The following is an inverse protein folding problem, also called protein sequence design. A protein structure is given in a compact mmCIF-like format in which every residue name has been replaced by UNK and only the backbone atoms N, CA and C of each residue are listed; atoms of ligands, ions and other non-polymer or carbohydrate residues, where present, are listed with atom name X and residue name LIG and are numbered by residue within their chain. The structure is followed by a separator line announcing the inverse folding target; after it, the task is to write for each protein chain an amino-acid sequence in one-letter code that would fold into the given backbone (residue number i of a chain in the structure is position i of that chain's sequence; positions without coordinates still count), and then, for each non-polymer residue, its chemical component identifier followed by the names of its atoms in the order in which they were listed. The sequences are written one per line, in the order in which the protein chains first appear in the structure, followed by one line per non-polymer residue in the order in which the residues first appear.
data_IF_510214009127
#
_entry.id   IF_510214009127
#
_cell.length_a   1.000
_cell.length_b   1.000
_cell.length_c   1.000
_cell.angle_alpha   90.00
_cell.angle_beta   90.00
_cell.angle_gamma   90.00
#
_symmetry.space_group_name_H-M   'P 1'
#
loop_
_entity.id
_entity.type
_entity.pdbx_description
1 polymer ?
#
# COMPACT_ATOMS: atom_id res chain seq x y z
N UNK A 1 -5.15 23.53 20.14
CA UNK A 1 -4.47 23.68 18.55
C UNK A 1 -5.45 22.29 17.89
N UNK A 2 -5.83 23.12 16.62
CA UNK A 2 -7.06 22.47 15.91
C UNK A 2 -6.91 21.42 15.07
N UNK A 3 -7.63 20.28 15.00
CA UNK A 3 -8.01 19.51 14.00
C UNK A 3 -7.16 18.20 13.80
N UNK A 4 -7.84 16.81 14.21
CA UNK A 4 -7.36 15.79 13.30
C UNK A 4 -7.24 15.99 12.12
N UNK A 5 -6.18 15.80 11.37
CA UNK A 5 -5.74 15.77 10.02
C UNK A 5 -6.14 14.24 9.36
N UNK A 6 -7.26 14.58 8.96
CA UNK A 6 -7.83 13.93 7.47
C UNK A 6 -7.48 12.74 7.23
N UNK A 7 -8.01 11.69 6.40
CA UNK A 7 -7.53 10.68 5.65
C UNK A 7 -6.30 11.24 4.77
N UNK A 8 -5.16 10.87 4.58
CA UNK A 8 -3.73 11.22 4.30
C UNK A 8 -3.64 10.41 2.70
N UNK A 9 -4.00 11.81 1.71
CA UNK A 9 -3.77 11.03 0.63
C UNK A 9 -1.74 10.99 0.96
N UNK A 10 -1.40 9.48 0.58
CA UNK A 10 -0.32 9.84 0.24
C UNK A 10 0.49 10.42 -0.96
N UNK A 11 1.30 11.28 -0.78
CA UNK A 11 2.10 11.91 -1.93
C UNK A 11 2.41 11.12 -3.24
N UNK A 12 2.22 11.76 -4.40
CA UNK A 12 2.57 10.89 -5.28
C UNK A 12 3.88 10.00 -5.60
N UNK A 13 4.79 10.84 -4.99
CA UNK A 13 5.91 9.79 -5.03
C UNK A 13 6.12 8.95 -3.93
N UNK A 14 5.45 8.97 -2.88
CA UNK A 14 5.04 8.43 -1.87
C UNK A 14 4.70 7.16 -2.10
N UNK A 15 3.55 7.77 -2.95
CA UNK A 15 2.46 6.04 -3.29
C UNK A 15 3.42 5.50 -4.46
N UNK A 16 4.22 6.30 -5.34
CA UNK A 16 4.75 5.00 -6.62
C UNK A 16 5.90 4.09 -5.21
N UNK A 17 6.78 5.13 -4.59
CA UNK A 17 7.41 4.04 -4.22
C UNK A 17 7.08 2.90 -3.24
N UNK A 18 5.78 2.76 -2.31
CA UNK A 18 5.05 2.01 -1.98
C UNK A 18 4.47 1.15 -2.96
N UNK A 19 4.15 1.16 -3.97
CA UNK A 19 3.83 0.63 -4.90
C UNK A 19 4.77 0.00 -5.68
N UNK A 20 5.69 0.10 -5.64
CA UNK A 20 7.41 -0.70 -6.25
C UNK A 20 7.61 -1.11 -5.33
N UNK A 21 8.02 -1.14 -3.72
CA UNK A 21 7.96 -2.31 -2.57
C UNK A 21 6.89 -3.13 -2.68
N UNK A 22 5.82 -2.92 -2.70
CA UNK A 22 4.50 -3.61 -2.51
C UNK A 22 4.84 -4.87 -4.17
N UNK A 23 4.91 -3.64 -5.13
CA UNK A 23 5.71 -4.86 -6.53
C UNK A 23 6.59 -5.88 -6.41
N UNK A 24 7.82 -5.45 -5.68
CA UNK A 24 8.59 -6.16 -5.52
C UNK A 24 8.32 -7.32 -3.87
N UNK A 25 7.37 -6.95 -3.29
CA UNK A 25 7.60 -7.82 -2.65
C UNK A 25 6.08 -9.71 -2.65
N UNK A 26 5.48 -8.92 -3.69
CA UNK A 26 4.55 -10.10 -4.74
C UNK A 26 5.26 -10.63 -5.02
N UNK A 27 6.19 -10.16 -6.56
CA UNK A 27 6.54 -11.17 -7.55
C UNK A 27 7.63 -11.72 -6.70
N UNK A 28 8.32 -11.22 -5.65
CA UNK A 28 8.81 -12.18 -4.89
C UNK A 28 8.41 -13.78 -3.79
N UNK A 29 7.00 -13.28 -3.76
CA UNK A 29 6.17 -14.15 -3.24
C UNK A 29 5.04 -15.11 -4.24
N UNK A 30 5.41 -14.75 -5.63
CA UNK A 30 4.31 -15.27 -6.66
C UNK A 30 3.75 -16.58 -6.48
N UNK A 31 5.01 -17.61 -5.91
CA UNK A 31 4.23 -18.82 -5.44
C UNK A 31 3.35 -18.90 -4.91
N UNK A 32 2.48 -18.03 -3.79
CA UNK A 32 1.68 -17.62 -3.15
C UNK A 32 0.52 -17.17 -3.85
N UNK A 33 1.13 -16.82 -4.86
CA UNK A 33 -0.23 -15.75 -5.55
C UNK A 33 -0.32 -16.27 -6.89
N UNK A 34 -0.65 -17.73 -7.64
CA UNK A 34 -0.82 -18.29 -8.34
C UNK A 34 -2.36 -17.54 -8.94
N UNK A 35 -1.86 -17.07 -10.40
CA UNK A 35 -3.31 -16.85 -11.06
C UNK A 35 -3.78 -14.92 -10.79
N UNK A 36 -3.19 -14.79 -9.87
CA UNK A 36 -2.94 -13.46 -9.20
C UNK A 36 -2.21 -12.23 -10.15
N UNK A 37 -2.71 -11.38 -11.27
CA UNK A 37 -2.01 -10.24 -11.87
C UNK A 37 -1.86 -9.32 -10.74
N UNK A 38 -0.64 -8.91 -10.85
CA UNK A 38 -0.19 -7.94 -10.11
C UNK A 38 -0.84 -5.98 -10.25
N UNK A 39 -0.82 -6.51 -11.94
CA UNK A 39 -1.63 -5.29 -12.27
C UNK A 39 -2.72 -5.17 -11.79
N UNK A 40 -4.03 -6.43 -11.55
CA UNK A 40 -5.14 -6.02 -10.92
C UNK A 40 -5.14 -5.61 -9.42
N UNK A 41 -4.06 -5.89 -9.04
CA UNK A 41 -3.88 -5.70 -7.29
C UNK A 41 -3.41 -4.04 -7.52
N UNK A 42 -2.85 -3.63 -8.19
CA UNK A 42 -2.20 -2.30 -8.12
C UNK A 42 -3.94 -1.63 -8.50
N UNK A 43 -4.14 -1.73 -9.52
CA UNK A 43 -5.57 -0.87 -9.97
C UNK A 43 -6.30 -1.04 -8.66
N UNK A 44 -6.94 -2.11 -7.52
CA UNK A 44 -7.67 -1.80 -6.51
C UNK A 44 -6.45 -0.88 -5.38
N UNK A 45 -5.64 -1.23 -5.28
CA UNK A 45 -5.23 0.04 -4.54
C UNK A 45 -5.05 1.17 -4.67
N UNK A 46 -4.80 1.33 -6.18
CA UNK A 46 -4.72 3.13 -6.69
C UNK A 46 -5.94 3.69 -6.36
N UNK A 47 -7.29 2.47 -6.73
CA UNK A 47 -8.62 3.27 -6.45
C UNK A 47 -9.13 2.83 -5.07
N UNK A 48 -8.23 2.64 -3.78
CA UNK A 48 -8.45 2.99 -2.42
C UNK A 48 -7.18 3.43 -1.78
N UNK A 49 -7.41 4.70 -1.63
CA UNK A 49 -6.79 5.66 -0.72
C UNK A 49 -6.65 5.10 0.61
N UNK A 50 -7.48 4.40 1.24
CA UNK A 50 -7.57 4.20 2.38
C UNK A 50 -6.70 3.02 2.98
N UNK A 51 -7.20 2.21 2.03
CA UNK A 51 -6.17 0.02 1.86
C UNK A 51 -4.48 0.79 1.69
N UNK A 52 -3.96 2.08 0.70
CA UNK A 52 -2.95 2.23 0.59
C UNK A 52 -2.06 3.26 1.32
N UNK A 53 -2.79 3.61 2.32
CA UNK A 53 -2.22 4.12 3.37
C UNK A 53 -2.14 3.21 4.58
N UNK A 54 -2.85 2.29 4.92
CA UNK A 54 -3.26 1.01 5.94
C UNK A 54 -2.26 0.38 5.68
N UNK A 55 -1.44 0.12 4.34
CA UNK A 55 -0.23 -1.03 3.76
C UNK A 55 1.11 -0.07 3.89
N UNK A 56 0.89 1.36 3.94
CA UNK A 56 2.07 2.10 3.76
C UNK A 56 2.14 2.09 5.05
N UNK A 57 1.61 2.43 6.24
CA UNK A 57 2.08 2.26 7.82
C UNK A 57 2.34 0.97 7.74
N UNK A 58 1.92 -0.25 7.56
CA UNK A 58 2.41 -1.95 7.76
C UNK A 58 3.56 -1.81 7.19
N UNK A 59 4.04 -1.32 6.05
CA UNK A 59 5.49 -1.37 5.79
C UNK A 59 6.01 -0.46 6.12
N UNK A 60 5.88 0.98 6.90
CA UNK A 60 6.89 1.30 7.68
C UNK A 60 7.07 1.11 9.32
N UNK A 61 5.75 0.60 9.98
CA UNK A 61 6.23 -0.47 11.26
C UNK A 61 6.64 -1.82 11.04
N UNK A 62 6.64 -2.26 9.76
CA UNK A 62 7.40 -3.67 9.82
C UNK A 62 6.18 -4.99 10.13
N UNK A 63 4.79 -4.65 9.85
CA UNK A 63 3.56 -5.28 9.97
C UNK A 63 3.18 -5.13 11.06
N UNK A 64 2.50 -4.43 11.55
CA UNK A 64 1.65 -3.92 13.32
C UNK A 64 1.18 -2.49 12.56
N UNK A 65 -0.32 -2.55 12.15
CA UNK A 65 -0.86 -1.30 11.94
C UNK A 65 -1.48 -1.44 13.62
N UNK A 66 -0.86 -0.55 14.19
CA UNK A 66 -1.26 0.33 15.62
C UNK A 66 -2.79 1.21 14.98
N UNK A 67 -3.43 0.60 14.97
CA UNK A 67 -5.21 1.23 14.49
C UNK A 67 -5.76 1.85 16.02
#
# INVERSE_FOLDING_TARGET
MSKNKTKSELHTDQRKELLRVLNARFEKNSNRHKGIEWSKVQARLVANDDKLWSLNEMEQTGGEPDV
#
